data_IF_797853087417
#
_entry.id   IF_797853087417
#
_cell.length_a   1.000
_cell.length_b   1.000
_cell.length_c   1.000
_cell.angle_alpha   90.00
_cell.angle_beta   90.00
_cell.angle_gamma   90.00
#
_symmetry.space_group_name_H-M   'P 1'
#
loop_
_entity.id
_entity.type
_entity.pdbx_description
1 polymer ?
#
# COMPACT_ATOMS: atom_id res chain seq x y z
N UNK A 1 -15.43 1.00 -6.05
CA UNK A 1 -15.62 2.01 -5.01
C UNK A 1 -14.31 2.12 -4.36
N UNK A 2 -13.87 3.40 -3.93
CA UNK A 2 -12.36 3.21 -3.27
C UNK A 2 -12.52 3.24 -1.54
N UNK A 3 -12.47 1.75 -1.76
CA UNK A 3 -12.23 1.57 -0.23
C UNK A 3 -11.25 1.95 0.55
N UNK A 4 -11.32 3.17 1.59
CA UNK A 4 -10.52 4.08 2.14
C UNK A 4 -10.58 3.43 3.46
N UNK A 5 -9.01 2.73 3.42
CA UNK A 5 -8.28 2.35 4.52
C UNK A 5 -7.68 3.71 4.92
N UNK A 6 -7.40 3.02 6.42
CA UNK A 6 -7.12 3.71 7.52
C UNK A 6 -5.80 3.27 8.08
N UNK A 7 -4.92 4.57 8.20
CA UNK A 7 -3.73 4.03 9.21
C UNK A 7 -3.73 3.50 10.79
N UNK A 8 -2.97 2.81 10.93
CA UNK A 8 -3.36 2.13 12.28
C UNK A 8 -2.48 2.86 13.31
N UNK A 9 -1.39 3.40 12.64
CA UNK A 9 -0.77 4.68 13.29
C UNK A 9 -1.07 5.90 13.88
N UNK A 10 -2.05 6.09 12.90
CA UNK A 10 -2.25 8.02 13.13
C UNK A 10 -3.77 8.49 12.39
N UNK A 11 -4.61 7.23 12.09
CA UNK A 11 -5.81 7.32 11.67
C UNK A 11 -5.93 7.94 10.24
N UNK A 12 -4.95 8.12 9.17
CA UNK A 12 -5.04 9.33 7.99
C UNK A 12 -5.45 7.98 7.11
N UNK A 13 -5.75 8.77 6.21
CA UNK A 13 -6.18 7.75 4.63
C UNK A 13 -4.81 7.23 4.23
N UNK A 14 -5.06 6.15 3.72
CA UNK A 14 -3.67 5.38 2.95
C UNK A 14 -4.21 5.51 2.03
N UNK A 15 -2.90 5.24 0.69
CA UNK A 15 -2.52 5.46 -0.65
C UNK A 15 -2.36 4.51 -1.33
N UNK A 16 -3.04 3.99 -2.59
CA UNK A 16 -1.94 2.63 -3.65
C UNK A 16 -0.94 3.97 -3.84
N UNK A 17 0.33 3.50 -3.92
CA UNK A 17 1.99 4.14 -4.75
C UNK A 17 2.42 3.06 -5.15
N UNK A 18 2.89 3.43 -6.52
CA UNK A 18 2.99 2.98 -7.56
C UNK A 18 4.83 3.22 -7.40
N UNK A 19 5.51 2.35 -7.28
CA UNK A 19 7.13 2.49 -7.60
C UNK A 19 7.96 1.89 -8.60
N UNK A 20 8.64 2.60 -9.52
CA UNK A 20 9.28 2.08 -10.51
C UNK A 20 10.63 2.05 -10.17
N UNK A 21 11.46 0.58 -10.26
CA UNK A 21 12.31 0.54 -10.23
C UNK A 21 13.37 1.16 -11.21
N UNK A 22 13.78 2.11 -11.45
CA UNK A 22 14.56 2.49 -12.72
C UNK A 22 15.60 1.56 -13.26
N UNK A 23 16.39 0.95 -12.92
CA UNK A 23 17.20 -0.38 -13.28
C UNK A 23 16.80 -1.37 -13.82
N UNK A 24 15.59 -1.94 -12.96
CA UNK A 24 14.93 -3.00 -13.57
C UNK A 24 13.71 -2.82 -14.74
N UNK A 25 13.37 -1.49 -14.45
CA UNK A 25 12.04 -1.24 -15.48
C UNK A 25 10.93 -2.04 -14.21
N UNK A 26 10.86 -2.52 -13.24
CA UNK A 26 10.12 -3.05 -12.59
C UNK A 26 9.38 -2.43 -11.71
N UNK A 27 7.90 -2.63 -12.05
CA UNK A 27 6.60 -1.50 -11.55
C UNK A 27 6.09 -2.68 -10.52
N UNK A 28 6.23 -1.79 -8.96
CA UNK A 28 5.88 -2.20 -7.77
C UNK A 28 4.39 -1.55 -7.20
N UNK A 29 3.78 -2.00 -6.71
CA UNK A 29 2.54 -1.43 -5.66
C UNK A 29 2.87 -1.45 -4.56
N UNK A 30 2.58 -0.46 -3.34
CA UNK A 30 2.38 -0.42 -2.45
C UNK A 30 1.11 0.25 -1.80
N UNK A 31 0.21 0.36 -0.32
CA UNK A 31 -0.32 1.04 0.02
C UNK A 31 -0.49 1.29 1.04
N UNK A 32 -0.09 2.21 1.82
CA UNK A 32 0.05 2.93 2.86
C UNK A 32 0.01 3.68 3.54
N UNK A 33 0.81 4.53 4.14
CA UNK A 33 -0.25 6.07 4.60
C UNK A 33 1.40 7.31 3.97
N UNK A 34 0.80 8.27 4.23
CA UNK A 34 1.26 9.29 3.41
C UNK A 34 3.08 9.70 4.44
N UNK A 35 2.85 9.45 5.60
CA UNK A 35 4.08 9.33 6.31
C UNK A 35 4.61 7.98 6.24
N UNK A 36 5.71 7.92 5.92
CA UNK A 36 7.03 7.03 5.45
C UNK A 36 7.45 5.98 6.95
N UNK A 37 7.08 6.56 7.82
CA UNK A 37 7.38 6.03 9.31
C UNK A 37 6.47 5.53 9.83
N UNK A 38 5.09 5.49 9.17
CA UNK A 38 4.07 4.40 9.68
C UNK A 38 3.80 3.44 8.59
N UNK A 39 2.52 2.88 8.64
CA UNK A 39 2.44 1.46 8.44
C UNK A 39 2.36 1.62 6.75
N UNK A 40 2.84 0.73 6.18
CA UNK A 40 3.03 0.75 4.37
C UNK A 40 3.09 -0.81 4.19
N UNK A 41 2.32 -1.59 3.47
CA UNK A 41 2.60 -2.88 2.91
C UNK A 41 3.44 -3.23 1.84
N UNK A 42 3.83 -4.45 1.55
CA UNK A 42 5.46 -4.69 0.86
C UNK A 42 4.79 -4.00 -0.72
N UNK A 43 6.05 -4.42 -1.35
CA UNK A 43 5.62 -3.54 -3.07
C UNK A 43 5.58 -4.86 -3.31
N UNK A 44 4.28 -5.44 -4.45
CA UNK A 44 3.34 -6.42 -4.88
C UNK A 44 3.51 -5.45 -6.31
N UNK A 45 3.34 -6.63 -7.61
CA UNK A 45 3.11 -6.51 -9.16
C UNK A 45 2.18 -5.67 -9.61
N UNK A 46 0.98 -5.72 -8.99
CA UNK A 46 -0.13 -4.61 -9.42
C UNK A 46 -0.72 -4.25 -7.88
N UNK A 47 -1.65 -3.31 -8.16
CA UNK A 47 -2.68 -2.34 -7.12
C UNK A 47 -3.66 -3.66 -6.44
N UNK A 48 -4.02 -4.72 -7.55
CA UNK A 48 -5.29 -5.57 -7.09
C UNK A 48 -4.53 -6.30 -5.99
N UNK A 49 -3.54 -6.98 -5.96
CA UNK A 49 -2.56 -7.99 -5.17
C UNK A 49 -2.35 -7.09 -3.57
N UNK A 50 -1.66 -5.56 -4.04
CA UNK A 50 -1.65 -5.16 -2.82
C UNK A 50 -2.58 -4.87 -1.63
N UNK A 51 -3.94 -4.19 -2.32
CA UNK A 51 -5.32 -4.20 -2.05
C UNK A 51 -5.72 -5.63 -1.16
N UNK A 52 -5.62 -6.72 -1.95
CA UNK A 52 -6.17 -7.75 -0.95
C UNK A 52 -5.10 -8.22 0.41
N UNK A 53 -3.66 -7.76 0.12
CA UNK A 53 -2.83 -8.10 1.05
C UNK A 53 -3.16 -7.19 2.72
N UNK A 54 -3.56 -6.09 1.83
CA UNK A 54 -3.94 -4.75 3.17
C UNK A 54 -5.15 -5.33 3.76
N UNK A 55 -6.17 -5.71 2.95
CA UNK A 55 -7.23 -6.19 3.73
C UNK A 55 -6.98 -7.63 4.96
N UNK A 56 -6.05 -8.42 4.16
CA UNK A 56 -5.50 -9.77 5.13
C UNK A 56 -4.78 -9.44 6.26
N UNK A 57 -4.33 -8.15 6.00
CA UNK A 57 -3.53 -7.68 7.11
C UNK A 57 -4.07 -7.14 7.87
N UNK A 58 -5.29 -6.49 8.11
CA UNK A 58 -5.96 -5.11 8.90
C UNK A 58 -6.94 -6.26 9.21
N UNK A 59 -7.64 -7.32 8.54
CA UNK A 59 -8.68 -8.27 9.19
C UNK A 59 -7.97 -9.21 10.38
N UNK A 60 -6.72 -9.87 10.60
CA UNK A 60 -6.19 -10.54 11.21
C UNK A 60 -6.30 -10.45 12.93
#
# INVERSE_FOLDING_TARGET
MKQAWFCPNCGQPMEARRHIDNPTGQTTWSIGCLNPKHFHTRGYINAAIAEIQLEKLLHQ
#
